data_IF_687882364910
#
_entry.id   IF_687882364910
#
_cell.length_a   1.000
_cell.length_b   1.000
_cell.length_c   1.000
_cell.angle_alpha   90.00
_cell.angle_beta   90.00
_cell.angle_gamma   90.00
#
_symmetry.space_group_name_H-M   'P 1'
#
loop_
_entity.id
_entity.type
_entity.pdbx_description
1 polymer ?
#
# COMPACT_ATOMS: atom_id res chain seq x y z
N UNK A 1 8.24 0.42 10.56
CA UNK A 1 7.38 -0.10 11.44
C UNK A 1 8.28 -0.30 12.43
N UNK A 2 9.40 0.04 12.48
CA UNK A 2 10.62 0.14 13.87
C UNK A 2 10.42 0.83 14.57
N UNK A 3 8.93 2.12 14.66
CA UNK A 3 8.30 3.18 15.23
C UNK A 3 7.19 2.76 15.68
N UNK A 4 6.22 1.77 14.67
CA UNK A 4 5.42 1.32 15.07
C UNK A 4 4.88 0.18 16.31
N UNK A 5 4.50 0.79 17.21
CA UNK A 5 4.34 -0.42 18.89
C UNK A 5 3.09 -0.48 18.60
N UNK A 6 2.96 -1.86 17.77
CA UNK A 6 1.66 -2.57 17.42
C UNK A 6 1.13 -3.12 19.22
N UNK A 7 0.04 -2.81 19.00
CA UNK A 7 -0.50 -3.60 21.03
C UNK A 7 -0.99 -5.16 20.39
N UNK A 8 -2.03 -5.42 20.64
CA UNK A 8 -2.68 -6.54 20.21
C UNK A 8 -3.49 -6.41 19.11
N UNK A 9 -3.38 -5.67 18.00
CA UNK A 9 -3.63 -5.32 16.41
C UNK A 9 -2.63 -4.53 15.96
N UNK A 10 -2.83 -5.16 14.58
CA UNK A 10 -1.96 -4.28 13.58
C UNK A 10 -3.12 -3.64 12.15
N UNK A 11 -2.72 -2.40 11.88
CA UNK A 11 -2.90 -1.61 10.59
C UNK A 11 -1.81 -1.62 10.06
N UNK A 12 -2.09 -1.83 8.33
CA UNK A 12 -0.72 -1.17 7.77
C UNK A 12 -0.49 -0.13 7.37
N UNK A 13 1.02 -0.01 7.47
CA UNK A 13 1.47 1.34 8.02
C UNK A 13 1.31 2.51 7.03
N UNK A 14 1.11 2.28 5.76
CA UNK A 14 0.74 3.16 4.49
C UNK A 14 -1.09 4.13 4.69
N UNK A 15 -1.59 3.04 5.88
CA UNK A 15 -2.79 3.81 6.11
C UNK A 15 -2.86 4.71 7.63
N UNK A 16 -1.61 4.19 7.73
CA UNK A 16 -1.66 5.46 9.50
C UNK A 16 -1.35 6.85 9.37
N UNK A 17 -1.10 6.84 7.62
CA UNK A 17 -1.11 8.48 7.52
C UNK A 17 -1.67 9.30 6.49
N UNK A 18 -1.63 10.97 5.69
CA UNK A 18 -2.57 10.82 5.09
C UNK A 18 -2.68 10.47 3.72
N UNK A 19 -3.77 10.21 3.25
CA UNK A 19 -4.30 9.60 1.87
C UNK A 19 -3.66 9.43 1.03
N UNK A 20 -2.72 8.66 0.21
CA UNK A 20 -1.37 8.95 -0.69
C UNK A 20 -2.40 8.80 -1.83
N UNK A 21 -3.67 8.43 -1.96
CA UNK A 21 -4.17 9.28 -3.59
C UNK A 21 -4.40 10.39 -3.36
N UNK A 22 -4.75 10.83 -2.78
CA UNK A 22 -4.67 12.88 -2.83
C UNK A 22 -3.42 13.59 -2.58
N UNK A 23 -2.04 12.60 -1.64
CA UNK A 23 -0.96 13.42 -1.79
C UNK A 23 -0.23 13.10 -3.36
N UNK A 24 -0.60 12.16 -3.60
CA UNK A 24 0.37 11.74 -4.98
C UNK A 24 -0.19 12.68 -5.66
N UNK A 25 -1.62 11.98 -6.02
CA UNK A 25 -2.51 13.16 -7.30
C UNK A 25 -2.31 14.27 -6.98
N UNK A 26 -2.15 14.98 -5.96
CA UNK A 26 -2.07 16.72 -5.76
C UNK A 26 -0.29 17.18 -6.25
N UNK A 27 0.74 15.67 -5.94
CA UNK A 27 2.22 16.28 -6.37
C UNK A 27 2.24 16.08 -8.04
N UNK A 28 1.62 15.29 -8.48
CA UNK A 28 2.19 14.59 -9.71
C UNK A 28 1.07 15.92 -10.93
N UNK A 29 -0.55 16.47 -10.40
CA UNK A 29 -0.84 17.60 -10.88
C UNK A 29 0.23 19.00 -10.69
N UNK A 30 1.28 18.91 -9.43
CA UNK A 30 2.05 20.12 -9.50
C UNK A 30 3.18 20.01 -11.02
N UNK A 31 3.73 18.94 -11.06
CA UNK A 31 4.88 18.61 -11.80
C UNK A 31 4.18 18.95 -13.63
N UNK A 32 3.01 18.34 -13.99
CA UNK A 32 2.42 18.06 -15.03
C UNK A 32 1.91 20.25 -14.85
N UNK A 33 1.33 21.12 -13.96
CA UNK A 33 1.51 22.29 -14.06
C UNK A 33 2.55 23.14 -14.32
N UNK A 34 3.65 22.66 -14.17
CA UNK A 34 5.24 23.43 -13.90
C UNK A 34 4.96 23.14 -15.50
N UNK A 35 5.37 21.82 -16.58
CA UNK A 35 4.96 21.41 -17.59
C UNK A 35 4.54 21.77 -18.41
N UNK A 36 3.10 22.80 -18.15
CA UNK A 36 2.53 22.81 -19.19
C UNK A 36 2.43 24.30 -19.50
N UNK A 37 3.68 24.86 -19.11
CA UNK A 37 4.26 26.70 -18.84
C UNK A 37 5.10 26.38 -20.34
N UNK A 38 5.86 25.52 -20.45
CA UNK A 38 6.43 25.37 -21.54
C UNK A 38 5.82 24.74 -22.77
N UNK A 39 4.87 23.12 -22.76
CA UNK A 39 4.40 22.95 -23.87
C UNK A 39 2.91 22.51 -23.80
N UNK A 40 2.53 22.32 -24.82
CA UNK A 40 1.08 21.83 -25.04
C UNK A 40 0.88 20.57 -24.87
N UNK A 41 0.49 19.67 -24.47
CA UNK A 41 0.28 18.48 -24.36
C UNK A 41 -0.72 18.23 -23.26
N UNK A 42 -1.91 16.52 -23.52
CA UNK A 42 -2.70 16.13 -22.53
C UNK A 42 -2.32 15.42 -21.83
N UNK A 43 -2.77 15.09 -20.83
CA UNK A 43 -2.69 14.49 -19.69
C UNK A 43 -3.70 13.68 -18.82
N UNK A 44 -2.92 12.20 -17.94
CA UNK A 44 -4.13 11.86 -17.69
C UNK A 44 -3.24 10.95 -15.71
N UNK A 45 -3.69 11.56 -14.77
CA UNK A 45 -3.20 11.02 -13.58
C UNK A 45 -3.61 10.02 -13.09
N UNK A 46 -2.82 9.02 -12.67
CA UNK A 46 -3.40 7.82 -11.95
C UNK A 46 -2.55 7.46 -10.30
N UNK A 47 -3.13 6.97 -9.53
CA UNK A 47 -2.17 6.61 -8.50
C UNK A 47 -3.16 5.88 -7.96
N UNK A 48 -3.47 4.41 -7.86
CA UNK A 48 -4.02 2.99 -6.99
C UNK A 48 -5.48 3.04 -7.99
N UNK A 49 -6.17 4.07 -8.09
CA UNK A 49 -7.45 4.28 -8.37
C UNK A 49 -7.84 4.24 -9.95
N UNK A 50 -6.43 3.91 -10.53
CA UNK A 50 -6.62 3.98 -12.10
C UNK A 50 -6.94 2.01 -12.76
N UNK A 51 -7.17 2.58 -14.29
CA UNK A 51 -7.14 0.73 -14.90
C UNK A 51 -5.45 1.03 -15.59
N UNK A 52 -4.75 1.08 -14.39
CA UNK A 52 -3.01 0.87 -15.17
C UNK A 52 -2.79 0.19 -13.90
N UNK A 53 -1.15 -0.68 -14.45
CA UNK A 53 -0.89 -1.50 -13.74
C UNK A 53 0.40 -0.56 -12.94
N UNK A 54 0.30 0.24 -12.28
CA UNK A 54 1.46 0.68 -11.84
C UNK A 54 2.94 0.41 -11.61
N UNK A 55 2.89 -0.78 -10.93
CA UNK A 55 4.42 -1.84 -10.87
C UNK A 55 4.69 -2.27 -11.88
N UNK A 56 3.74 -2.62 -13.26
CA UNK A 56 4.81 -2.96 -14.41
C UNK A 56 5.18 -1.42 -14.90
N UNK A 57 4.27 -0.57 -15.03
CA UNK A 57 4.98 0.76 -15.44
C UNK A 57 6.31 1.23 -15.03
N UNK A 58 6.40 1.04 -14.13
CA UNK A 58 7.55 1.48 -12.98
C UNK A 58 8.62 0.35 -13.02
N UNK A 59 8.26 -0.76 -13.45
CA UNK A 59 9.57 -1.29 -14.14
C UNK A 59 10.06 -0.98 -15.18
N UNK A 60 9.34 -0.93 -16.25
CA UNK A 60 9.54 -0.46 -17.54
C UNK A 60 10.63 0.71 -17.67
N UNK A 61 9.87 1.46 -16.68
CA UNK A 61 10.44 3.20 -16.42
C UNK A 61 11.97 2.91 -15.33
N UNK A 62 12.66 2.05 -15.07
CA UNK A 62 13.31 1.54 -14.39
C UNK A 62 13.70 1.84 -13.18
N UNK A 63 12.67 1.69 -12.23
CA UNK A 63 12.22 2.38 -11.08
C UNK A 63 12.36 1.17 -9.84
N UNK A 64 12.45 -0.16 -10.48
CA UNK A 64 12.96 -1.39 -9.90
C UNK A 64 12.07 -2.66 -10.06
N UNK A 65 12.30 -3.63 -9.38
CA UNK A 65 11.90 -5.34 -9.55
C UNK A 65 10.65 -5.40 -9.19
N UNK A 66 9.35 -6.23 -9.56
CA UNK A 66 8.44 -6.95 -9.03
C UNK A 66 8.70 -8.26 -8.34
N UNK A 67 9.36 -7.71 -6.68
CA UNK A 67 9.61 -8.81 -5.93
C UNK A 67 8.40 -10.17 -6.33
N UNK A 68 9.10 -11.53 -5.23
CA UNK A 68 8.37 -12.54 -5.28
C UNK A 68 6.60 -12.00 -5.07
N UNK A 69 6.68 -11.47 -3.56
CA UNK A 69 5.22 -10.86 -3.16
C UNK A 69 4.81 -10.12 -4.19
N UNK A 70 4.81 -9.87 -5.45
CA UNK A 70 4.19 -8.89 -6.54
C UNK A 70 4.17 -7.33 -5.99
N UNK A 71 4.82 -7.19 -4.93
CA UNK A 71 5.69 -5.50 -4.48
C UNK A 71 6.63 -5.11 -5.58
N UNK A 72 6.92 -3.74 -6.16
CA UNK A 72 7.66 -3.00 -6.78
C UNK A 72 8.53 -2.75 -5.79
N UNK A 73 9.97 -3.11 -5.80
CA UNK A 73 10.84 -3.17 -4.85
C UNK A 73 12.04 -2.06 -5.97
N UNK A 74 12.16 -0.83 -5.00
CA UNK A 74 13.53 0.13 -5.35
C UNK A 74 14.70 -0.32 -4.76
N UNK A 75 15.86 -0.59 -5.49
CA UNK A 75 17.20 -0.74 -4.78
C UNK A 75 17.51 0.20 -4.20
N UNK A 76 17.08 1.24 -3.91
CA UNK A 76 17.83 2.76 -2.69
C UNK A 76 17.18 2.57 -2.00
N UNK A 77 15.53 2.62 -2.18
CA UNK A 77 14.34 2.65 -0.98
C UNK A 77 13.89 1.59 -0.69
N UNK A 78 13.60 0.46 -1.53
CA UNK A 78 13.01 -0.32 -1.11
C UNK A 78 11.53 -0.78 -1.57
N UNK A 79 10.41 -1.30 -0.88
CA UNK A 79 9.12 -1.01 -1.29
C UNK A 79 8.00 -0.50 -0.75
N UNK A 80 8.85 0.14 0.57
CA UNK A 80 7.62 1.25 0.94
C UNK A 80 7.76 2.40 0.68
N UNK A 81 6.96 2.84 -0.80
CA UNK A 81 7.25 3.77 -2.04
C UNK A 81 5.55 3.77 -2.56
N UNK A 82 4.95 4.72 -2.59
CA UNK A 82 3.80 4.55 -3.31
C UNK A 82 3.86 5.07 -4.73
N UNK A 83 3.19 4.77 -5.64
CA UNK A 83 3.28 4.79 -7.29
C UNK A 83 2.42 5.99 -7.40
N UNK A 84 2.73 6.47 -8.79
CA UNK A 84 1.65 7.08 -9.29
C UNK A 84 2.02 7.27 -10.85
N UNK A 85 1.67 7.59 -11.89
CA UNK A 85 1.42 7.43 -13.31
C UNK A 85 0.93 8.89 -13.89
N UNK A 86 1.26 9.00 -14.65
CA UNK A 86 1.11 10.60 -15.70
C UNK A 86 0.97 10.11 -16.91
N UNK A 87 0.08 9.61 -17.95
CA UNK A 87 -0.43 9.53 -18.90
C UNK A 87 -0.34 10.74 -19.81
N UNK A 88 0.84 10.66 -20.84
CA UNK A 88 0.98 11.73 -21.65
C UNK A 88 0.42 11.38 -23.38
N UNK A 89 -0.32 12.12 -23.85
CA UNK A 89 -0.44 12.13 -25.64
C UNK A 89 1.26 13.03 -26.23
N UNK A 90 2.24 12.89 -25.65
CA UNK A 90 3.50 13.17 -26.35
C UNK A 90 4.52 12.17 -26.00
N UNK A 91 5.25 11.98 -27.30
CA UNK A 91 5.98 10.88 -27.26
C UNK A 91 7.32 11.82 -26.43
N UNK A 92 8.01 10.71 -24.92
CA UNK A 92 8.90 10.82 -24.64
C UNK A 92 10.49 9.66 -24.71
N UNK A 93 11.15 10.13 -24.66
CA UNK A 93 12.59 8.40 -25.14
C UNK A 93 12.40 8.22 -23.80
N UNK A 94 12.36 6.75 -23.84
CA UNK A 94 11.50 5.81 -22.84
C UNK A 94 13.13 5.66 -22.01
N UNK A 95 12.98 6.09 -20.52
CA UNK A 95 14.39 5.30 -20.09
C UNK A 95 14.53 3.25 -20.03
N UNK A 96 15.65 3.34 -19.50
CA UNK A 96 15.65 1.75 -19.59
C UNK A 96 15.23 1.33 -18.20
N UNK A 97 14.44 -0.07 -19.25
CA UNK A 97 13.28 -0.91 -18.25
C UNK A 97 14.71 -1.69 -16.80
N UNK A 98 14.06 -1.53 -15.97
CA UNK A 98 15.15 -2.55 -14.87
C UNK A 98 14.37 -3.96 -15.30
N UNK A 99 15.86 -4.60 -15.71
CA UNK A 99 16.03 -6.17 -16.24
C UNK A 99 16.66 -7.40 -14.82
N UNK A 100 17.28 -6.92 -13.64
CA UNK A 100 17.57 -7.45 -12.69
C UNK A 100 16.40 -8.03 -11.42
N UNK A 101 16.55 -9.26 -11.31
CA UNK A 101 15.78 -9.77 -10.71
C UNK A 101 16.78 -10.34 -9.31
N UNK A 102 16.67 -9.07 -8.31
CA UNK A 102 17.42 -9.54 -6.48
C UNK A 102 16.51 -9.89 -5.85
N UNK A 103 15.82 -10.84 -6.24
CA UNK A 103 14.56 -12.09 -5.02
C UNK A 103 15.43 -13.10 -5.08
N UNK A 104 16.18 -13.43 -6.62
CA UNK A 104 17.27 -15.12 -6.52
C UNK A 104 16.32 -15.97 -5.78
N UNK A 105 17.27 -16.68 -4.70
CA UNK A 105 16.80 -18.09 -4.26
C UNK A 105 15.83 -17.44 -2.69
N UNK A 106 16.14 -16.04 -2.47
CA UNK A 106 15.26 -15.60 -1.12
C UNK A 106 13.62 -15.86 -1.17
N UNK A 107 13.06 -16.93 0.05
CA UNK A 107 11.44 -17.02 -0.41
C UNK A 107 11.06 -16.34 1.08
N UNK A 108 11.31 -15.48 1.87
CA UNK A 108 10.86 -15.08 3.35
C UNK A 108 9.82 -14.38 3.41
N UNK A 109 9.65 -13.90 2.17
CA UNK A 109 7.79 -13.72 1.83
C UNK A 109 7.38 -14.51 2.09
N UNK A 110 7.41 -15.34 1.21
CA UNK A 110 6.47 -16.60 0.85
C UNK A 110 6.06 -17.42 1.54
N UNK A 111 7.20 -18.06 2.63
CA UNK A 111 7.19 -18.43 4.02
C UNK A 111 6.60 -17.87 4.81
N UNK A 112 6.81 -16.38 5.14
CA UNK A 112 6.10 -15.75 6.14
C UNK A 112 4.59 -15.52 5.84
N UNK A 113 4.09 -15.65 4.75
CA UNK A 113 2.91 -15.59 4.48
C UNK A 113 1.77 -16.36 5.09
N UNK A 114 1.11 -15.98 6.29
CA UNK A 114 0.33 -16.65 6.79
C UNK A 114 -0.69 -17.81 6.26
N UNK A 115 -1.32 -17.53 4.89
CA UNK A 115 -2.45 -18.07 4.66
C UNK A 115 -2.22 -18.44 3.16
N UNK A 116 -0.61 -18.73 2.66
CA UNK A 116 0.20 -18.98 1.61
C UNK A 116 -0.54 -18.63 0.22
N UNK A 117 -0.72 -17.29 0.43
CA UNK A 117 -1.60 -16.55 -0.39
C UNK A 117 -0.77 -15.89 -1.61
N UNK A 118 1.02 -16.05 -1.32
CA UNK A 118 1.98 -15.91 -2.32
C UNK A 118 1.73 -16.91 -3.14
N UNK A 119 1.62 -17.32 -4.30
CA UNK A 119 2.24 -18.58 -5.56
C UNK A 119 3.35 -17.92 -5.95
N UNK A 120 3.65 -19.17 -6.88
CA UNK A 120 4.75 -19.17 -7.92
C UNK A 120 4.87 -17.74 -9.00
N UNK A 121 5.56 -16.92 -9.54
CA UNK A 121 5.55 -16.64 -10.70
C UNK A 121 5.13 -15.03 -10.15
N UNK A 122 4.79 -14.33 -9.03
CA UNK A 122 4.70 -13.49 -8.64
C UNK A 122 3.18 -13.10 -8.48
N UNK A 123 2.55 -14.45 -8.61
CA UNK A 123 1.02 -14.15 -8.30
C UNK A 123 0.79 -14.28 -7.12
N UNK A 124 -0.63 -13.56 -6.32
CA UNK A 124 -0.69 -13.42 -5.44
C UNK A 124 -2.50 -14.10 -5.27
N UNK A 125 -3.10 -15.13 -4.47
CA UNK A 125 -3.87 -15.41 -4.16
C UNK A 125 -4.87 -14.46 -3.96
N UNK A 126 -6.08 -13.80 -4.22
CA UNK A 126 -6.79 -12.77 -3.36
C UNK A 126 -7.30 -13.23 -2.13
N UNK A 127 -7.75 -14.62 -3.10
CA UNK A 127 -8.89 -15.01 -1.40
C UNK A 127 -8.07 -15.80 -0.34
N UNK A 128 -6.74 -15.34 -0.60
CA UNK A 128 -6.11 -16.11 0.66
C UNK A 128 -5.35 -14.71 1.03
N UNK A 129 -5.22 -13.31 0.54
CA UNK A 129 -3.90 -12.47 0.89
C UNK A 129 -4.92 -11.56 1.75
N UNK A 130 -4.76 -11.31 3.15
CA UNK A 130 -4.95 -10.83 4.02
C UNK A 130 -5.73 -9.37 3.72
N UNK A 131 -4.73 -8.67 2.92
CA UNK A 131 -4.74 -7.28 2.99
C UNK A 131 -5.81 -6.82 1.54
N UNK A 132 -6.19 -8.36 0.84
CA UNK A 132 -7.51 -8.40 -0.17
C UNK A 132 -8.52 -7.56 1.09
N UNK A 133 -8.81 -9.39 2.12
CA UNK A 133 -10.13 -9.46 2.99
C UNK A 133 -10.47 -8.12 3.74
N UNK A 134 -9.26 -8.07 4.02
CA UNK A 134 -9.58 -6.76 5.27
C UNK A 134 -10.10 -5.62 4.60
N UNK A 135 -9.36 -4.56 3.30
CA UNK A 135 -9.56 -4.00 2.13
C UNK A 135 -11.24 -3.96 1.44
N UNK A 136 -10.86 -5.18 0.29
CA UNK A 136 -11.76 -4.98 -0.60
C UNK A 136 -12.71 -6.06 -0.23
N UNK A 137 -12.82 -7.15 0.27
CA UNK A 137 -13.87 -8.20 0.27
C UNK A 137 -15.16 -7.54 1.41
N UNK A 138 -16.39 -7.18 0.49
CA UNK A 138 -17.32 -6.58 0.83
C UNK A 138 -18.09 -7.56 1.34
N UNK A 139 -18.20 -9.10 1.59
CA UNK A 139 -19.21 -9.75 1.92
C UNK A 139 -18.84 -10.38 3.77
N UNK A 140 -19.78 -10.58 4.20
CA UNK A 140 -19.50 -10.61 5.56
C UNK A 140 -19.21 -11.91 6.20
N UNK A 141 -19.06 -12.71 5.27
CA UNK A 141 -17.99 -14.35 5.90
C UNK A 141 -16.85 -14.07 5.72
N UNK A 142 -16.07 -14.08 6.84
CA UNK A 142 -14.17 -14.06 6.36
C UNK A 142 -14.16 -15.71 6.61
N UNK A 143 -13.63 -16.01 5.53
CA UNK A 143 -12.73 -17.84 5.75
C UNK A 143 -11.39 -17.76 5.76
N UNK A 144 -10.58 -16.90 6.07
CA UNK A 144 -9.31 -17.05 6.63
C UNK A 144 -8.97 -16.22 7.85
N UNK A 145 -7.88 -16.67 8.45
CA UNK A 145 -7.40 -15.44 9.44
C UNK A 145 -6.89 -14.51 9.31
N UNK A 146 -7.00 -13.57 10.34
CA UNK A 146 -6.41 -12.35 10.06
C UNK A 146 -4.71 -11.95 10.69
N UNK A 147 -4.67 -13.24 11.68
CA UNK A 147 -3.44 -13.04 12.63
C UNK A 147 -4.24 -11.33 13.38
N UNK A 148 -3.32 -10.35 13.80
CA UNK A 148 -4.33 -9.37 14.69
C UNK A 148 -4.16 -8.20 13.59
N UNK A 149 -4.27 -8.53 12.32
CA UNK A 149 -4.42 -7.38 11.60
C UNK A 149 -5.90 -6.84 10.92
N UNK A 150 -6.16 -6.03 11.41
CA UNK A 150 -7.54 -5.23 11.10
C UNK A 150 -8.00 -4.41 10.16
N UNK A 151 -6.69 -3.55 9.22
CA UNK A 151 -6.72 -3.34 8.25
C UNK A 151 -5.31 -3.40 7.05
N UNK A 152 -5.22 -3.78 5.81
CA UNK A 152 -4.03 -3.84 5.21
C UNK A 152 -3.45 -5.30 5.98
N UNK A 153 -2.18 -5.83 4.99
CA UNK A 153 -1.40 -6.36 5.96
C UNK A 153 0.35 -6.20 5.23
N UNK A 154 1.49 -6.16 5.77
CA UNK A 154 2.33 -6.07 5.89
C UNK A 154 3.55 -7.06 5.35
N UNK A 155 2.98 -8.16 6.34
CA UNK A 155 4.25 -9.18 6.83
C UNK A 155 5.00 -9.75 5.48
N UNK A 156 4.76 -9.17 4.00
CA UNK A 156 5.38 -9.96 2.81
C UNK A 156 6.37 -9.04 3.20
N UNK A 157 6.37 -7.78 3.27
CA UNK A 157 7.15 -6.10 3.12
C UNK A 157 7.98 -6.01 4.25
N UNK A 158 7.37 -6.54 5.52
CA UNK A 158 8.44 -6.86 6.60
C UNK A 158 9.36 -7.54 6.87
N UNK A 159 9.62 -8.89 6.03
CA UNK A 159 10.21 -10.06 6.15
C UNK A 159 11.39 -9.50 5.26
N UNK A 160 10.71 -8.62 4.03
CA UNK A 160 11.91 -8.37 2.99
C UNK A 160 13.35 -7.29 3.20
N UNK A 161 14.30 -8.46 2.59
CA UNK A 161 15.52 -7.68 3.16
C UNK A 161 15.39 -6.56 2.81
N UNK A 162 15.09 -6.06 1.37
CA UNK A 162 15.32 -5.00 0.93
C UNK A 162 14.90 -3.57 1.30
N UNK A 163 14.32 -3.58 2.40
CA UNK A 163 13.47 -3.14 3.52
C UNK A 163 14.07 -2.92 4.53
N UNK A 164 15.19 -3.08 4.83
CA UNK A 164 15.88 -3.13 5.71
C UNK A 164 17.10 -2.08 5.53
N UNK A 165 17.52 -1.32 4.69
CA UNK A 165 17.70 -0.11 4.03
C UNK A 165 16.55 1.14 3.41
N UNK A 166 15.55 0.40 3.86
CA UNK A 166 14.03 1.82 3.71
C UNK A 166 14.65 3.11 4.04
N UNK A 167 14.16 3.85 3.70
CA UNK A 167 14.84 5.21 4.08
C UNK A 167 13.15 5.84 4.37
N UNK A 168 13.25 6.53 5.48
CA UNK A 168 12.09 7.30 6.34
C UNK A 168 11.98 8.16 4.87
N UNK A 169 10.70 8.47 4.76
CA UNK A 169 9.98 9.99 4.22
C UNK A 169 10.24 10.90 5.08
N UNK A 170 10.87 11.57 4.60
CA UNK A 170 10.29 14.00 4.99
C UNK A 170 9.30 14.22 4.68
N UNK A 171 8.49 13.44 3.84
CA UNK A 171 7.37 14.36 3.54
C UNK A 171 6.22 14.12 4.55
N UNK A 172 5.75 15.32 5.25
CA UNK A 172 4.79 15.53 6.24
C UNK A 172 3.58 15.24 6.52
N UNK A 173 3.30 14.42 5.08
CA UNK A 173 1.87 14.10 4.63
C UNK A 173 1.80 12.52 5.11
N UNK A 174 2.86 12.22 4.90
CA UNK A 174 3.22 10.51 5.49
C UNK A 174 3.61 10.40 6.79
N UNK A 175 4.32 11.24 7.34
CA UNK A 175 4.49 11.41 8.61
C UNK A 175 3.16 10.69 9.44
N UNK A 176 3.63 9.79 10.20
CA UNK A 176 2.69 8.84 11.20
C UNK A 176 1.53 9.75 11.89
N UNK A 177 0.10 9.38 11.66
CA UNK A 177 -0.99 10.82 12.54
C UNK A 177 -1.24 10.50 13.63
N UNK A 178 -1.99 9.07 13.58
CA UNK A 178 -2.19 8.14 14.45
C UNK A 178 -1.09 6.98 15.37
N UNK A 179 -0.90 7.51 16.36
CA UNK A 179 -0.37 6.52 17.11
C UNK A 179 -1.48 5.41 17.60
N UNK A 180 -1.68 4.65 17.25
CA UNK A 180 -2.93 3.41 17.60
C UNK A 180 -2.85 3.48 18.83
N UNK A 181 -3.06 4.13 20.03
CA UNK A 181 -3.24 4.30 21.29
C UNK A 181 -4.34 3.58 21.80
N UNK A 182 -5.53 3.51 20.54
CA UNK A 182 -6.99 2.68 21.01
C UNK A 182 -6.45 0.92 21.03
N UNK A 183 -7.49 0.51 22.51
CA UNK A 183 -7.59 -0.84 22.33
C UNK A 183 -8.46 -1.88 21.42
N UNK A 184 -8.40 -2.64 21.25
CA UNK A 184 -9.52 -3.14 20.32
C UNK A 184 -11.11 -3.27 20.74
N UNK A 185 -10.96 -2.76 21.97
CA UNK A 185 -12.65 -2.63 22.79
C UNK A 185 -12.62 -0.91 22.26
N UNK A 186 -12.42 -0.46 22.55
CA UNK A 186 -12.35 1.05 22.56
C UNK A 186 -12.93 1.15 20.81
N UNK A 187 -11.77 0.48 20.11
CA UNK A 187 -12.53 0.45 18.39
C UNK A 187 -13.50 -0.24 18.23
N UNK A 188 -13.95 -0.62 19.09
CA UNK A 188 -15.40 -1.47 19.05
C UNK A 188 -16.43 -1.05 19.17
N UNK A 189 -16.30 0.04 20.22
CA UNK A 189 -16.97 0.88 21.06
C UNK A 189 -17.44 2.47 20.03
N UNK A 190 -16.91 2.78 18.76
CA UNK A 190 -16.79 3.61 18.06
C UNK A 190 -18.23 3.57 17.87
N UNK A 191 -18.80 4.49 17.61
CA UNK A 191 -19.63 4.55 16.55
C UNK A 191 -19.45 5.13 15.00
N UNK A 192 -20.45 5.17 14.07
CA UNK A 192 -19.77 5.83 12.88
C UNK A 192 -19.58 7.30 12.52
N UNK A 193 -20.13 7.77 13.51
CA UNK A 193 -19.55 9.58 13.50
C UNK A 193 -18.25 9.64 13.86
N UNK A 194 -18.10 9.23 15.10
CA UNK A 194 -16.31 8.78 15.90
C UNK A 194 -15.44 8.15 14.41
N UNK A 195 -15.78 7.07 14.26
CA UNK A 195 -14.82 6.34 12.84
C UNK A 195 -14.85 7.43 12.01
N UNK A 196 -15.54 8.38 11.54
CA UNK A 196 -15.21 8.99 9.93
C UNK A 196 -14.48 10.13 10.85
N UNK A 197 -14.31 10.58 11.94
CA UNK A 197 -13.53 11.69 12.30
C UNK A 197 -11.94 11.48 12.98
N UNK A 198 -12.15 10.03 13.40
CA UNK A 198 -10.91 9.58 13.66
C UNK A 198 -10.06 9.06 12.48
N UNK A 199 -10.61 8.38 11.54
CA UNK A 199 -9.77 8.28 10.44
C UNK A 199 -10.32 9.12 8.85
N UNK A 200 -10.75 10.59 9.39
CA UNK A 200 -10.54 11.35 8.34
C UNK A 200 -9.11 11.88 7.51
N UNK A 201 -9.11 11.41 5.95
CA UNK A 201 -8.73 11.63 5.03
C UNK A 201 -7.48 10.79 5.35
N UNK A 202 -7.31 9.65 6.03
CA UNK A 202 -6.43 8.03 5.69
C UNK A 202 -7.07 6.96 4.83
N UNK A 203 -6.35 5.84 4.88
CA UNK A 203 -6.77 5.05 3.40
C UNK A 203 -7.74 3.97 4.38
N UNK A 204 -7.22 4.22 5.35
CA UNK A 204 -8.27 3.04 6.40
C UNK A 204 -9.88 3.05 5.69
N UNK A 205 -10.26 4.46 6.06
CA UNK A 205 -11.84 4.77 5.59
C UNK A 205 -12.14 3.88 4.06
N UNK A 206 -11.42 2.78 3.50
CA UNK A 206 -11.60 2.38 2.17
C UNK A 206 -12.16 1.23 2.92
N UNK A 207 -12.01 0.49 3.98
CA UNK A 207 -12.98 -0.39 4.68
C UNK A 207 -13.96 -0.06 4.89
N UNK A 208 -14.76 0.96 5.01
CA UNK A 208 -15.78 1.71 5.61
C UNK A 208 -15.82 1.15 7.30
N UNK A 209 -16.69 1.74 7.86
CA UNK A 209 -17.30 1.61 9.33
C UNK A 209 -17.69 0.11 9.39
N UNK A 210 -18.56 -0.72 8.60
CA UNK A 210 -18.78 -2.12 8.73
C UNK A 210 -18.26 -2.89 8.52
N UNK A 211 -17.61 -2.95 7.92
CA UNK A 211 -16.06 -3.93 7.46
C UNK A 211 -15.20 -3.75 7.97
N UNK A 212 -14.58 -2.39 8.84
CA UNK A 212 -13.63 -2.16 9.59
C UNK A 212 -14.07 -2.92 10.81
N UNK A 213 -15.91 -2.79 11.61
CA UNK A 213 -16.27 -3.61 12.66
C UNK A 213 -15.84 -4.82 12.34
N UNK A 214 -16.34 -5.60 11.32
CA UNK A 214 -16.28 -6.95 10.85
C UNK A 214 -14.75 -7.11 11.14
N UNK A 215 -14.00 -6.65 10.56
CA UNK A 215 -12.68 -6.90 10.64
C UNK A 215 -12.12 -7.13 12.07
N UNK A 216 -12.10 -6.08 12.88
CA UNK A 216 -12.15 -6.29 14.42
C UNK A 216 -12.90 -7.23 14.91
N UNK A 217 -13.91 -7.55 14.83
CA UNK A 217 -14.59 -8.50 15.68
C UNK A 217 -14.28 -10.03 15.44
N UNK A 218 -13.27 -10.23 13.92
CA UNK A 218 -12.75 -11.32 13.34
C UNK A 218 -11.31 -12.02 14.45
N UNK A 219 -10.91 -11.06 15.23
CA UNK A 219 -9.59 -11.14 15.50
C UNK A 219 -9.58 -11.27 17.01
N UNK A 220 -10.59 -11.25 17.76
CA UNK A 220 -11.45 -11.31 18.90
C UNK A 220 -12.05 -12.88 19.54
#
# INVERSE_FOLDING_TARGET
YKRVQYKNYKISIYALSKDYHKVIKKKLLKIFKELSKEFKFNFKIYADTGPILEKVFAQKAGLGWQGKNSILINPKLGSYIFLGVILLDIYLEPDKPFIYDFCGKCNKCINACPTNAILNNRIIDANKCISYWTIEYKGDEIKIKFKDWIFGCDICQIVCPWNNKAIETDWEEFKIKIVLNYSLEELLNLNENEYNELFKGMPIKRANYKRFKRNIRHII
#
